data_IF_890974384916
#
_entry.id   IF_890974384916
#
_cell.length_a   1.000
_cell.length_b   1.000
_cell.length_c   1.000
_cell.angle_alpha   90.00
_cell.angle_beta   90.00
_cell.angle_gamma   90.00
#
_symmetry.space_group_name_H-M   'P 1'
#
loop_
_entity.id
_entity.type
_entity.pdbx_description
1 polymer ?
#
# COMPACT_ATOMS: atom_id res chain seq x y z
N UNK A 1 2.18 -10.41 61.07
CA UNK A 1 3.63 -10.88 60.79
C UNK A 1 3.57 -11.33 59.57
N UNK A 2 3.91 -11.16 58.53
CA UNK A 2 4.92 -11.95 57.72
C UNK A 2 4.98 -10.95 56.59
N UNK A 3 6.08 -10.46 56.13
CA UNK A 3 6.63 -9.53 55.03
C UNK A 3 6.53 -10.45 53.88
N UNK A 4 6.03 -9.73 52.67
CA UNK A 4 6.29 -10.43 51.51
C UNK A 4 6.78 -9.92 50.70
N UNK A 5 8.47 -9.84 50.31
CA UNK A 5 9.92 -9.27 50.05
C UNK A 5 9.12 -9.63 47.86
N UNK A 6 8.92 -8.03 47.73
CA UNK A 6 9.41 -8.45 46.10
C UNK A 6 10.66 -8.28 45.47
N UNK A 7 10.53 -9.31 44.42
CA UNK A 7 12.06 -9.42 44.12
C UNK A 7 12.30 -8.09 42.75
N UNK A 8 12.76 -7.16 43.13
CA UNK A 8 13.69 -6.58 41.88
C UNK A 8 13.65 -6.90 40.35
N UNK A 9 12.95 -6.04 39.46
CA UNK A 9 12.97 -6.66 37.77
C UNK A 9 14.19 -5.64 37.43
N UNK A 10 15.46 -6.52 37.22
CA UNK A 10 16.50 -6.28 36.22
C UNK A 10 16.42 -5.73 34.96
N UNK A 11 16.97 -4.34 34.70
CA UNK A 11 16.54 -4.01 33.27
C UNK A 11 17.35 -4.57 32.91
N UNK A 12 17.63 -4.86 31.20
CA UNK A 12 18.72 -5.49 30.68
C UNK A 12 19.37 -3.96 29.55
N UNK A 13 20.60 -4.08 29.60
CA UNK A 13 21.64 -3.39 29.12
C UNK A 13 21.50 -2.92 27.81
N UNK A 14 21.28 -1.48 27.47
CA UNK A 14 21.56 -1.58 26.17
C UNK A 14 23.09 -1.01 25.50
N UNK A 15 23.95 -1.85 24.59
CA UNK A 15 24.76 -1.86 24.02
C UNK A 15 24.73 -1.35 22.90
N UNK A 16 25.23 -0.07 22.89
CA UNK A 16 25.52 0.61 21.56
C UNK A 16 26.31 0.33 20.68
N UNK A 17 26.22 0.38 19.21
CA UNK A 17 27.51 -0.10 18.25
C UNK A 17 28.03 1.02 18.24
N UNK A 18 29.55 0.71 17.96
CA UNK A 18 30.69 1.42 17.87
C UNK A 18 30.86 2.25 16.13
N UNK A 19 30.95 3.09 16.64
CA UNK A 19 31.35 4.00 15.45
C UNK A 19 32.78 3.78 15.26
N UNK A 20 32.93 2.98 13.76
CA UNK A 20 34.51 2.75 12.86
C UNK A 20 34.26 4.36 12.83
N UNK A 21 35.49 5.10 12.50
CA UNK A 21 35.89 6.32 11.79
C UNK A 21 37.36 5.53 11.19
N UNK A 22 37.33 5.55 10.05
CA UNK A 22 38.47 5.25 9.09
C UNK A 22 39.11 6.76 8.27
N UNK A 23 39.57 7.79 9.28
CA UNK A 23 40.71 8.02 8.42
C UNK A 23 41.75 7.61 8.18
N UNK A 24 42.32 7.83 6.66
CA UNK A 24 43.86 7.87 6.04
C UNK A 24 44.00 8.32 5.01
N UNK A 25 43.82 9.68 4.63
CA UNK A 25 45.36 10.20 4.53
C UNK A 25 46.81 9.74 3.74
N UNK A 26 46.87 9.48 2.76
CA UNK A 26 48.18 9.77 2.30
C UNK A 26 48.45 10.76 0.96
N UNK A 27 49.11 11.25 0.78
CA UNK A 27 49.99 11.76 -0.44
C UNK A 27 51.31 12.03 0.30
N UNK A 28 52.70 11.39 -0.45
CA UNK A 28 53.18 12.25 -1.64
C UNK A 28 53.41 11.76 -2.13
N UNK A 29 54.58 12.31 -3.68
CA UNK A 29 55.23 12.64 -2.88
C UNK A 29 56.10 13.04 -4.95
N UNK A 30 57.09 13.85 -5.08
CA UNK A 30 57.34 15.17 -6.63
C UNK A 30 58.59 13.69 -6.94
N UNK A 31 58.45 13.97 -8.17
CA UNK A 31 59.66 13.96 -9.66
C UNK A 31 60.81 12.68 -9.52
N UNK A 32 61.70 13.29 -10.63
CA UNK A 32 61.74 14.14 -11.24
C UNK A 32 61.68 13.58 -13.10
N UNK A 33 61.80 14.54 -13.94
CA UNK A 33 62.15 14.20 -15.03
C UNK A 33 63.76 14.23 -15.90
N UNK A 34 64.31 13.48 -16.95
CA UNK A 34 64.47 13.93 -18.02
C UNK A 34 64.31 14.55 -19.47
N UNK A 35 65.16 15.30 -19.80
CA UNK A 35 64.64 15.96 -20.99
C UNK A 35 64.84 14.98 -22.20
N UNK A 36 64.41 15.07 -22.99
CA UNK A 36 64.78 14.33 -24.17
C UNK A 36 64.26 15.17 -25.44
N UNK A 37 64.96 16.22 -26.15
CA UNK A 37 64.26 16.56 -26.97
C UNK A 37 64.09 16.30 -28.61
N UNK A 38 63.14 16.32 -29.30
CA UNK A 38 63.36 15.87 -30.90
C UNK A 38 62.13 16.47 -30.81
N UNK A 39 62.71 17.52 -32.49
CA UNK A 39 62.30 18.64 -33.64
C UNK A 39 60.85 18.45 -34.05
N UNK A 40 60.27 19.43 -34.57
CA UNK A 40 59.17 19.49 -34.44
C UNK A 40 59.01 19.32 -36.06
N UNK A 41 57.57 17.85 -36.02
CA UNK A 41 57.02 17.68 -37.02
C UNK A 41 56.06 18.44 -37.68
N UNK A 42 56.13 18.92 -39.21
CA UNK A 42 54.93 19.83 -39.93
C UNK A 42 53.85 19.95 -38.75
N UNK A 43 52.35 20.18 -38.95
CA UNK A 43 51.44 20.07 -38.65
C UNK A 43 50.47 19.60 -39.97
N UNK A 44 49.83 18.87 -39.69
CA UNK A 44 49.10 17.69 -40.19
C UNK A 44 47.34 18.88 -40.26
N UNK A 45 46.97 18.93 -41.13
CA UNK A 45 46.09 19.74 -41.27
C UNK A 45 44.65 18.53 -40.92
N UNK A 46 43.70 20.00 -40.62
CA UNK A 46 42.98 19.56 -39.40
C UNK A 46 41.87 18.52 -40.64
N UNK A 47 41.69 17.26 -40.30
CA UNK A 47 41.01 16.03 -40.76
C UNK A 47 39.40 16.95 -40.63
N UNK A 48 38.70 17.34 -41.44
CA UNK A 48 37.81 17.60 -41.77
C UNK A 48 36.67 16.57 -40.31
N UNK A 49 36.55 16.95 -39.90
CA UNK A 49 35.30 15.86 -39.01
C UNK A 49 34.04 16.14 -39.74
N UNK A 50 34.15 14.54 -40.66
CA UNK A 50 32.86 14.42 -40.93
C UNK A 50 31.25 14.85 -40.38
N UNK A 51 30.69 15.60 -40.81
CA UNK A 51 29.32 16.00 -39.48
C UNK A 51 28.57 14.99 -39.12
N UNK A 52 28.67 14.97 -38.01
CA UNK A 52 27.95 14.25 -36.88
C UNK A 52 26.53 13.81 -38.06
N UNK A 53 26.34 12.83 -38.70
CA UNK A 53 25.25 11.84 -39.17
C UNK A 53 24.29 11.82 -37.90
N UNK A 54 23.09 12.72 -38.07
CA UNK A 54 21.82 12.81 -37.11
C UNK A 54 21.23 11.06 -37.42
N UNK A 55 21.42 10.20 -36.61
CA UNK A 55 20.81 8.83 -36.63
C UNK A 55 19.25 9.16 -37.04
N UNK A 56 19.08 8.91 -38.20
CA UNK A 56 17.71 8.65 -38.71
C UNK A 56 16.82 7.74 -37.70
N UNK A 57 16.42 7.74 -37.22
CA UNK A 57 15.49 6.60 -35.74
C UNK A 57 14.10 6.49 -36.67
N UNK A 58 14.76 5.14 -37.16
CA UNK A 58 13.79 4.09 -38.22
C UNK A 58 12.68 3.88 -37.62
N UNK A 59 11.46 3.39 -38.70
CA UNK A 59 9.90 3.37 -37.99
C UNK A 59 10.25 2.04 -36.64
N UNK A 60 11.10 1.48 -36.80
CA UNK A 60 10.92 0.25 -35.28
C UNK A 60 11.06 0.98 -34.29
N UNK A 61 12.01 1.96 -34.27
CA UNK A 61 12.24 2.60 -33.01
C UNK A 61 11.12 3.61 -32.19
N UNK A 62 10.23 3.82 -33.53
CA UNK A 62 9.55 5.23 -33.33
C UNK A 62 8.08 3.96 -32.60
N UNK A 63 8.16 3.02 -33.29
CA UNK A 63 7.02 2.24 -32.43
C UNK A 63 7.45 1.58 -31.30
N UNK A 64 8.75 1.18 -30.61
CA UNK A 64 9.56 0.77 -29.53
C UNK A 64 9.04 2.12 -28.71
N UNK A 65 9.29 3.20 -29.21
CA UNK A 65 8.80 4.49 -27.93
C UNK A 65 7.38 4.32 -27.95
N UNK A 66 6.42 4.20 -28.61
CA UNK A 66 5.10 4.25 -28.42
C UNK A 66 4.63 3.36 -27.44
N UNK A 67 5.23 2.00 -28.04
CA UNK A 67 5.21 0.88 -27.02
C UNK A 67 5.30 1.27 -25.69
N UNK A 68 6.75 2.12 -25.07
CA UNK A 68 7.11 2.41 -23.95
C UNK A 68 6.06 3.61 -23.12
N UNK A 69 5.41 4.45 -24.15
CA UNK A 69 4.50 5.78 -23.60
C UNK A 69 3.50 4.62 -23.14
N UNK A 70 2.98 4.30 -24.49
CA UNK A 70 1.38 3.32 -23.85
C UNK A 70 1.41 2.47 -22.48
N UNK A 71 2.97 1.76 -22.56
CA UNK A 71 3.34 0.99 -21.40
C UNK A 71 2.88 2.05 -19.51
N UNK A 72 3.61 3.00 -19.92
CA UNK A 72 3.52 4.42 -18.63
C UNK A 72 1.82 4.64 -18.54
N UNK A 73 1.07 4.98 -19.79
CA UNK A 73 0.20 5.73 -19.59
C UNK A 73 -1.08 4.51 -19.09
N UNK A 74 -0.71 3.27 -19.38
CA UNK A 74 -1.84 1.56 -19.01
C UNK A 74 -1.22 2.18 -17.30
N UNK A 75 -0.15 2.68 -16.88
CA UNK A 75 -0.36 2.03 -15.71
C UNK A 75 -0.52 3.25 -14.85
N UNK A 76 -0.29 4.64 -15.56
CA UNK A 76 -1.36 5.63 -14.42
C UNK A 76 -2.79 5.62 -14.85
N UNK A 77 -3.35 4.96 -16.19
CA UNK A 77 -4.69 4.41 -15.96
C UNK A 77 -5.07 3.71 -14.73
N UNK A 78 -4.43 2.17 -15.02
CA UNK A 78 -4.61 1.13 -13.92
C UNK A 78 -4.78 1.99 -12.23
N UNK A 79 -3.66 2.90 -11.95
CA UNK A 79 -2.94 3.32 -10.69
C UNK A 79 -4.38 4.28 -10.40
N UNK A 80 -4.81 4.88 -11.38
CA UNK A 80 -5.68 5.78 -11.34
C UNK A 80 -7.33 5.76 -11.31
N UNK A 81 -7.33 4.02 -12.00
CA UNK A 81 -8.83 2.95 -11.49
C UNK A 81 -9.15 2.49 -9.96
N UNK A 82 -7.71 2.09 -9.43
CA UNK A 82 -7.44 1.86 -8.51
C UNK A 82 -7.78 2.97 -6.78
N UNK A 83 -8.23 4.28 -7.50
CA UNK A 83 -8.47 5.73 -6.39
C UNK A 83 -7.37 5.67 -6.12
N UNK A 84 -6.18 5.62 -6.41
CA UNK A 84 -4.80 5.69 -5.61
C UNK A 84 -4.92 5.03 -4.38
N UNK A 85 -5.51 3.95 -4.22
CA UNK A 85 -5.65 3.42 -2.96
C UNK A 85 -4.52 2.27 -2.65
N UNK A 86 -3.50 2.31 -3.48
CA UNK A 86 -2.27 1.73 -2.61
C UNK A 86 -1.53 2.69 -2.12
N UNK A 87 -1.56 3.97 -2.10
CA UNK A 87 -0.75 4.92 -1.49
C UNK A 87 -1.56 4.67 0.23
N UNK A 88 -2.47 5.13 -0.26
CA UNK A 88 -3.05 4.76 1.22
C UNK A 88 -2.73 3.18 2.27
N UNK A 89 -2.76 2.29 1.54
CA UNK A 89 -2.02 1.16 2.39
C UNK A 89 -0.91 1.42 2.64
N UNK A 90 -0.24 1.92 1.53
CA UNK A 90 1.41 2.35 2.04
C UNK A 90 1.60 3.13 3.00
N UNK A 91 0.48 4.09 3.03
CA UNK A 91 0.92 4.62 4.62
C UNK A 91 0.19 4.73 5.30
N UNK A 92 -0.38 3.29 5.27
CA UNK A 92 -1.24 2.38 6.50
C UNK A 92 -2.14 2.85 7.03
N UNK A 93 -2.85 1.66 7.56
CA UNK A 93 -4.38 2.22 8.26
C UNK A 93 -4.32 3.10 9.93
N UNK A 94 -5.25 3.66 9.79
CA UNK A 94 -5.04 4.02 11.32
C UNK A 94 -5.87 3.56 12.17
N UNK A 95 -5.35 3.12 13.08
CA UNK A 95 -5.75 2.49 14.11
C UNK A 95 -6.88 2.92 15.04
N UNK A 96 -7.82 2.41 15.48
CA UNK A 96 -9.01 2.06 16.13
C UNK A 96 -8.88 2.13 17.68
N UNK A 97 -8.53 3.49 18.26
CA UNK A 97 -8.36 2.56 19.72
C UNK A 97 -9.06 3.78 20.66
N UNK A 98 -9.59 3.13 21.59
CA UNK A 98 -10.69 3.96 22.56
C UNK A 98 -11.69 4.52 21.88
N UNK A 99 -12.05 5.79 21.87
CA UNK A 99 -13.17 6.55 20.84
C UNK A 99 -13.11 6.24 19.47
N UNK A 100 -14.37 5.60 18.55
CA UNK A 100 -14.29 6.04 17.55
C UNK A 100 -14.57 7.06 16.93
N UNK A 101 -13.31 7.72 16.47
CA UNK A 101 -13.21 9.57 16.00
C UNK A 101 -12.61 9.42 14.71
N UNK A 102 -13.26 8.75 13.38
CA UNK A 102 -12.70 8.26 12.02
C UNK A 102 -13.69 9.45 11.13
N UNK A 103 -13.00 10.25 10.49
CA UNK A 103 -13.72 10.67 9.24
C UNK A 103 -13.99 9.87 8.31
N UNK A 104 -14.86 10.02 7.51
CA UNK A 104 -15.57 9.39 6.34
C UNK A 104 -14.65 9.41 5.47
N UNK A 105 -14.00 8.10 4.63
CA UNK A 105 -13.08 8.20 3.95
C UNK A 105 -11.12 7.83 4.62
N UNK A 106 -11.51 7.87 6.26
CA UNK A 106 -10.42 7.43 6.48
C UNK A 106 -10.07 5.83 6.47
N UNK A 107 -9.01 5.41 6.09
CA UNK A 107 -8.30 3.81 5.63
C UNK A 107 -7.93 3.42 7.21
N UNK A 108 -8.80 3.04 7.64
CA UNK A 108 -8.34 1.90 9.57
C UNK A 108 -8.14 0.80 10.04
N UNK A 109 -7.69 0.71 10.86
CA UNK A 109 -7.64 -0.87 10.84
C UNK A 109 -7.81 -0.94 12.62
N UNK A 110 -8.71 -1.98 13.23
CA UNK A 110 -9.24 -2.49 14.51
C UNK A 110 -9.23 -3.80 14.46
N UNK A 111 -8.80 -4.02 15.78
CA UNK A 111 -8.69 -6.03 15.99
C UNK A 111 -10.06 -6.34 16.83
N UNK A 112 -10.86 -6.81 16.22
CA UNK A 112 -12.20 -7.26 16.95
C UNK A 112 -12.00 -8.33 17.69
N UNK A 113 -12.53 -8.20 18.88
CA UNK A 113 -12.12 -8.90 20.22
C UNK A 113 -13.78 -9.51 20.50
N UNK A 114 -14.62 -8.45 20.57
CA UNK A 114 -16.08 -8.54 20.97
C UNK A 114 -17.49 -8.09 19.65
N UNK A 115 -18.48 -9.24 18.96
CA UNK A 115 -19.32 -9.15 18.38
C UNK A 115 -20.68 -8.79 19.11
N UNK A 116 -21.35 -7.73 20.01
CA UNK A 116 -22.62 -7.61 20.22
C UNK A 116 -23.80 -8.59 19.24
N UNK A 117 -23.94 -8.02 18.11
CA UNK A 117 -25.11 -8.61 17.92
C UNK A 117 -24.73 -8.37 15.59
N UNK A 118 -24.90 -9.96 15.16
CA UNK A 118 -25.37 -9.51 13.64
C UNK A 118 -26.56 -9.15 12.92
N UNK A 119 -26.32 -8.77 11.69
CA UNK A 119 -27.51 -8.43 11.13
C UNK A 119 -26.92 -8.83 9.24
N UNK A 120 -28.26 -9.14 8.68
CA UNK A 120 -28.15 -8.93 7.28
C UNK A 120 -27.78 -7.77 6.54
N UNK A 121 -27.45 -7.19 5.62
CA UNK A 121 -27.05 -6.16 4.85
C UNK A 121 -28.58 -5.68 4.65
N UNK A 122 -29.46 -4.79 4.69
CA UNK A 122 -30.36 -4.62 4.63
C UNK A 122 -30.68 -3.75 2.70
N UNK A 123 -29.89 -3.77 2.11
CA UNK A 123 -29.38 -3.53 0.79
C UNK A 123 -29.51 -4.74 -0.05
N UNK A 124 -29.66 -5.99 0.89
CA UNK A 124 -29.22 -6.90 0.16
C UNK A 124 -27.97 -7.58 -0.37
N UNK A 125 -27.65 -8.61 -0.92
CA UNK A 125 -26.38 -9.25 -0.96
C UNK A 125 -25.81 -10.03 0.06
N UNK A 126 -24.48 -10.44 0.36
CA UNK A 126 -24.04 -11.59 0.93
C UNK A 126 -22.90 -10.94 2.19
N UNK A 127 -22.75 -9.59 1.74
CA UNK A 127 -22.91 -9.09 3.36
C UNK A 127 -23.59 -8.95 4.54
N UNK A 128 -22.65 -9.32 5.59
CA UNK A 128 -23.46 -8.98 6.93
C UNK A 128 -22.98 -7.33 7.68
N UNK A 129 -24.02 -6.97 8.52
CA UNK A 129 -23.14 -6.06 9.53
C UNK A 129 -23.02 -6.66 10.91
N UNK A 130 -21.93 -6.27 11.68
CA UNK A 130 -21.86 -6.34 13.06
C UNK A 130 -21.29 -5.39 13.60
N UNK A 131 -22.59 -5.41 15.20
CA UNK A 131 -22.01 -4.11 16.28
C UNK A 131 -20.78 -4.81 16.94
N UNK A 132 -20.19 -3.64 17.13
CA UNK A 132 -18.71 -3.95 17.91
C UNK A 132 -18.55 -2.31 18.78
N UNK A 133 -18.38 -2.98 20.11
CA UNK A 133 -18.02 -2.23 20.94
C UNK A 133 -16.72 -1.33 20.82
N UNK A 134 -16.64 0.20 20.79
CA UNK A 134 -15.08 0.68 20.54
C UNK A 134 -15.45 1.75 21.76
N UNK A 135 -14.95 1.65 22.78
CA UNK A 135 -14.66 3.20 23.57
C UNK A 135 -15.86 3.51 23.90
N UNK A 136 -16.93 2.71 24.33
CA UNK A 136 -18.14 3.44 24.86
C UNK A 136 -19.13 3.36 23.62
N UNK A 137 -18.80 3.43 22.13
CA UNK A 137 -19.65 3.69 20.99
C UNK A 137 -20.22 2.05 20.42
N UNK A 138 -21.37 2.00 20.03
CA UNK A 138 -21.45 0.91 18.93
C UNK A 138 -21.12 1.24 17.56
N UNK A 139 -20.25 0.78 17.00
CA UNK A 139 -20.40 0.73 15.89
C UNK A 139 -20.46 -0.31 14.85
N UNK A 140 -20.46 -0.22 13.71
CA UNK A 140 -21.31 -0.87 12.57
C UNK A 140 -19.89 -1.60 11.82
N UNK A 141 -19.93 -2.63 11.40
CA UNK A 141 -19.04 -3.61 10.39
C UNK A 141 -19.34 -3.94 9.31
N UNK A 142 -19.28 -3.75 8.05
CA UNK A 142 -19.89 -4.34 7.37
C UNK A 142 -18.65 -4.92 6.31
N UNK A 143 -19.58 -7.01 6.65
CA UNK A 143 -18.67 -7.74 6.21
C UNK A 143 -18.91 -8.95 4.98
N UNK A 144 -17.98 -8.30 4.13
CA UNK A 144 -18.26 -9.71 3.14
C UNK A 144 -18.61 -10.53 3.41
N UNK A 145 -18.83 -11.32 2.85
CA UNK A 145 -19.43 -13.17 3.22
C UNK A 145 -18.22 -14.09 3.47
N UNK A 146 -17.35 -13.43 2.75
CA UNK A 146 -15.81 -14.70 3.41
C UNK A 146 -15.19 -14.59 4.79
N UNK A 147 -16.02 -13.60 5.39
CA UNK A 147 -15.43 -13.14 7.24
C UNK A 147 -16.49 -13.81 7.92
N UNK A 148 -18.05 -14.50 7.40
CA UNK A 148 -19.07 -15.16 8.29
C UNK A 148 -18.84 -16.11 9.15
N UNK A 149 -17.79 -17.08 8.91
CA UNK A 149 -17.18 -17.73 9.93
C UNK A 149 -16.33 -17.25 11.02
N UNK A 150 -15.71 -16.32 10.82
CA UNK A 150 -15.03 -15.52 11.88
C UNK A 150 -15.52 -15.16 12.38
N UNK A 151 -16.84 -13.86 11.74
CA UNK A 151 -17.31 -13.09 12.86
C UNK A 151 -18.59 -13.62 13.53
N UNK A 152 -18.53 -15.37 13.00
CA UNK A 152 -19.72 -15.83 13.75
C UNK A 152 -19.06 -16.64 15.08
N UNK A 153 -17.78 -16.96 14.58
CA UNK A 153 -16.95 -17.09 15.85
C UNK A 153 -16.69 -16.26 17.31
N UNK A 154 -16.90 -15.53 16.40
CA UNK A 154 -16.64 -13.95 17.30
C UNK A 154 -17.54 -13.90 18.66
N UNK A 155 -18.44 -14.17 17.81
CA UNK A 155 -20.27 -13.45 18.12
C UNK A 155 -20.54 -14.54 18.82
N UNK A 156 -20.29 -15.98 18.61
CA UNK A 156 -20.66 -16.97 19.77
C UNK A 156 -19.75 -17.17 21.10
N UNK A 157 -18.50 -16.66 20.52
CA UNK A 157 -17.78 -16.01 21.79
C UNK A 157 -18.11 -15.16 22.89
N UNK A 158 -18.19 -13.71 22.12
CA UNK A 158 -18.93 -12.47 23.03
C UNK A 158 -19.99 -13.71 23.89
N UNK A 159 -21.55 -14.31 23.19
CA UNK A 159 -22.46 -14.72 23.85
C UNK A 159 -21.86 -15.51 24.72
N UNK A 160 -20.95 -16.70 25.13
CA UNK A 160 -20.93 -17.15 25.78
C UNK A 160 -19.95 -16.29 27.44
N UNK A 161 -19.11 -15.24 26.73
CA UNK A 161 -18.83 -14.62 27.65
C UNK A 161 -19.64 -14.47 28.81
N UNK A 162 -20.84 -13.55 27.70
CA UNK A 162 -22.05 -12.59 28.56
C UNK A 162 -23.10 -13.65 29.25
N UNK A 163 -22.89 -14.83 29.11
CA UNK A 163 -23.27 -15.91 30.09
C UNK A 163 -22.42 -16.58 31.35
N UNK A 164 -21.44 -15.61 31.13
CA UNK A 164 -20.58 -15.84 32.53
C UNK A 164 -19.86 -17.02 32.22
N UNK A 165 -19.53 -17.71 30.88
CA UNK A 165 -18.73 -18.43 30.61
C UNK A 165 -17.03 -17.93 30.74
N UNK A 166 -16.48 -19.35 31.01
CA UNK A 166 -14.26 -18.85 30.63
C UNK A 166 -14.45 -18.59 29.29
N UNK A 167 -13.84 -17.55 28.72
CA UNK A 167 -13.66 -17.08 27.52
C UNK A 167 -11.72 -17.35 27.19
N UNK A 168 -11.11 -17.80 26.52
CA UNK A 168 -10.00 -17.14 25.85
C UNK A 168 -9.92 -16.10 25.02
N UNK A 169 -9.37 -14.83 25.47
CA UNK A 169 -9.23 -14.00 24.50
C UNK A 169 -8.24 -14.03 23.32
N UNK A 170 -7.76 -15.41 22.96
CA UNK A 170 -6.90 -15.17 22.06
C UNK A 170 -7.17 -15.59 20.49
N UNK A 171 -8.61 -15.32 20.79
CA UNK A 171 -9.24 -15.29 19.37
C UNK A 171 -9.79 -13.99 18.97
N UNK A 172 -9.23 -13.19 18.32
CA UNK A 172 -9.89 -12.02 17.82
C UNK A 172 -9.25 -11.75 16.10
N UNK A 173 -10.19 -11.13 15.48
CA UNK A 173 -10.03 -10.66 14.18
C UNK A 173 -9.86 -9.49 13.67
N UNK A 174 -8.44 -8.96 13.18
CA UNK A 174 -7.67 -7.73 12.73
C UNK A 174 -8.69 -7.46 11.53
N UNK A 175 -8.89 -6.59 11.05
CA UNK A 175 -9.10 -5.85 9.76
C UNK A 175 -8.83 -4.43 9.76
N UNK A 176 -9.18 -4.75 8.27
CA UNK A 176 -8.39 -3.54 8.18
C UNK A 176 -9.96 -2.88 6.77
N UNK A 177 -10.18 -1.37 7.16
CA UNK A 177 -11.36 -1.12 6.42
C UNK A 177 -11.08 0.37 6.22
N UNK A 178 -12.80 1.13 5.21
CA UNK A 178 -12.82 2.49 5.15
C UNK A 178 -13.51 2.88 5.49
N UNK A 179 -13.50 4.17 6.68
CA UNK A 179 -15.00 4.20 6.99
C UNK A 179 -15.88 5.22 6.04
N UNK A 180 -17.36 4.78 6.34
CA UNK A 180 -18.31 5.29 5.56
C UNK A 180 -19.47 5.89 6.00
N UNK A 181 -20.02 7.14 5.87
CA UNK A 181 -21.52 7.52 6.45
C UNK A 181 -22.44 6.29 6.47
N UNK A 182 -23.13 6.13 7.06
CA UNK A 182 -23.75 5.38 7.51
C UNK A 182 -25.03 5.18 6.55
N UNK A 183 -25.53 4.42 6.22
CA UNK A 183 -26.76 4.10 5.47
C UNK A 183 -27.85 4.32 6.18
N UNK A 184 -28.55 4.95 5.47
CA UNK A 184 -29.71 5.10 6.01
C UNK A 184 -30.96 3.99 6.99
N UNK A 185 -31.23 2.75 6.07
CA UNK A 185 -31.82 1.43 6.18
C UNK A 185 -30.51 0.92 7.23
N UNK A 186 -29.34 1.12 7.00
CA UNK A 186 -28.61 0.62 8.68
C UNK A 186 -28.94 1.06 9.47
N UNK A 187 -28.98 2.66 9.63
CA UNK A 187 -28.75 3.17 10.85
C UNK A 187 -30.40 3.09 11.08
N UNK A 188 -31.25 2.89 10.55
CA UNK A 188 -32.71 2.66 11.05
C UNK A 188 -32.70 1.15 11.51
N UNK A 189 -31.98 0.41 11.42
CA UNK A 189 -31.71 -1.34 11.61
C UNK A 189 -31.08 -1.23 13.14
N UNK A 190 -30.29 -0.53 13.22
CA UNK A 190 -29.34 -0.38 14.25
C UNK A 190 -29.83 0.46 15.61
N UNK A 191 -30.36 1.80 15.16
CA UNK A 191 -31.43 1.96 15.89
C UNK A 191 -32.33 1.37 16.70
N UNK A 192 -33.55 0.95 15.74
CA UNK A 192 -34.37 -0.39 16.57
C UNK A 192 -33.69 -1.28 17.45
N UNK A 193 -32.49 -1.81 16.59
CA UNK A 193 -31.61 -2.68 17.81
C UNK A 193 -31.83 -2.31 18.65
N UNK A 194 -30.79 -0.69 18.81
CA UNK A 194 -30.50 -0.03 19.88
C UNK A 194 -31.50 -0.49 21.11
N UNK A 195 -32.98 0.45 20.66
CA UNK A 195 -33.71 0.53 21.87
C UNK A 195 -34.22 -0.66 22.26
N UNK A 196 -34.08 -1.49 21.21
CA UNK A 196 -34.46 -3.11 21.95
C UNK A 196 -33.67 -3.71 23.11
N UNK A 197 -32.40 -3.54 23.12
CA UNK A 197 -31.32 -3.78 23.83
C UNK A 197 -30.63 -2.84 24.74
N UNK A 198 -31.54 -1.86 24.70
CA UNK A 198 -30.35 -0.59 25.46
C UNK A 198 -30.30 -1.12 27.42
N UNK A 199 -31.28 -1.62 27.55
CA UNK A 199 -31.37 -1.73 28.95
C UNK A 199 -30.57 -2.65 29.24
N UNK A 200 -30.05 -3.77 28.80
CA UNK A 200 -28.82 -4.72 28.15
C UNK A 200 -27.91 -4.48 27.77
N UNK A 201 -27.88 -3.69 27.26
CA UNK A 201 -26.10 -2.81 27.03
C UNK A 201 -25.86 -2.02 27.95
N UNK A 202 -26.40 -1.08 28.45
CA UNK A 202 -26.10 -0.88 30.04
C UNK A 202 -26.25 -1.47 30.79
N UNK A 203 -26.57 -2.91 31.23
CA UNK A 203 -26.45 -3.59 32.61
C UNK A 203 -24.80 -4.59 32.10
N UNK A 204 -24.42 -4.89 30.68
CA UNK A 204 -23.22 -5.52 30.70
C UNK A 204 -22.42 -4.29 30.27
N UNK A 205 -22.48 -3.15 30.75
CA UNK A 205 -21.08 -2.10 30.62
C UNK A 205 -20.65 -1.59 28.94
N UNK A 206 -21.83 -2.21 28.07
CA UNK A 206 -21.30 -1.68 26.60
C UNK A 206 -22.20 -0.42 26.16
N UNK A 207 -22.70 0.29 26.94
CA UNK A 207 -22.85 1.62 26.92
C UNK A 207 -23.11 2.53 28.38
N UNK A 208 -23.70 3.65 28.13
CA UNK A 208 -23.00 4.74 29.76
C UNK A 208 -24.41 4.62 30.20
N UNK A 209 -24.29 5.58 30.98
CA UNK A 209 -26.15 6.07 31.80
C UNK A 209 -26.89 7.03 30.92
N UNK A 210 -26.13 7.80 29.43
CA UNK A 210 -26.81 8.98 28.64
C UNK A 210 -28.07 7.63 27.87
N UNK A 211 -29.67 8.46 27.86
CA UNK A 211 -30.29 8.01 26.90
C UNK A 211 -30.58 8.29 25.26
N UNK A 212 -29.80 8.82 25.65
CA UNK A 212 -29.49 9.40 23.83
C UNK A 212 -28.68 8.55 23.08
N UNK A 213 -29.03 8.18 22.39
CA UNK A 213 -28.19 6.78 21.22
C UNK A 213 -27.53 7.58 20.28
N UNK A 214 -27.55 8.87 20.44
CA UNK A 214 -26.69 9.70 19.52
C UNK A 214 -24.83 9.50 19.96
N UNK A 215 -25.08 10.03 21.41
CA UNK A 215 -23.52 9.52 22.18
C UNK A 215 -23.10 7.83 21.72
N UNK A 216 -23.80 7.41 21.52
CA UNK A 216 -23.12 6.02 21.44
C UNK A 216 -23.28 5.45 19.70
N UNK A 217 -24.05 5.53 19.04
CA UNK A 217 -24.08 5.32 17.88
C UNK A 217 -23.41 6.40 16.95
N UNK A 218 -22.56 6.34 16.40
CA UNK A 218 -21.84 7.36 15.53
C UNK A 218 -22.85 6.79 13.71
N UNK A 219 -22.45 8.25 13.58
CA UNK A 219 -23.26 8.23 12.17
C UNK A 219 -22.08 7.63 10.26
N UNK A 220 -21.47 6.48 11.41
CA UNK A 220 -20.07 6.13 9.98
C UNK A 220 -20.49 4.96 10.81
N UNK A 221 -19.82 3.94 9.31
CA UNK A 221 -19.85 2.61 9.44
C UNK A 221 -18.24 2.12 8.82
N UNK A 222 -18.03 1.12 9.15
CA UNK A 222 -16.44 0.39 8.87
C UNK A 222 -16.98 -0.45 7.97
N UNK A 223 -16.22 -0.13 6.17
CA UNK A 223 -16.77 -1.19 5.54
C UNK A 223 -15.09 -2.11 5.43
N UNK A 224 -15.42 -3.42 5.64
CA UNK A 224 -14.32 -4.21 5.61
C UNK A 224 -13.37 -4.52 4.50
N UNK A 225 -12.21 -4.44 4.78
CA UNK A 225 -11.64 -4.94 2.90
C UNK A 225 -12.28 -3.96 2.09
N UNK A 226 -12.29 -3.25 2.36
CA UNK A 226 -11.91 -1.78 1.13
C UNK A 226 -11.03 -0.80 1.83
N UNK A 227 -10.80 -0.38 0.70
CA UNK A 227 -9.73 1.33 0.62
C UNK A 227 -10.11 2.41 -0.51
N UNK A 228 -10.64 3.22 0.32
CA UNK A 228 -11.17 4.14 -0.48
C UNK A 228 -12.73 4.08 -1.29
N UNK A 229 -13.69 3.20 -0.92
CA UNK A 229 -14.82 2.78 -1.92
C UNK A 229 -14.52 1.99 -2.37
N UNK A 230 -13.02 0.92 -2.93
CA UNK A 230 -13.04 0.02 -3.69
C UNK A 230 -12.44 -1.30 -2.36
N UNK A 231 -12.82 -2.17 -3.42
CA UNK A 231 -12.55 -3.76 -2.42
C UNK A 231 -10.89 -3.54 -2.47
N UNK A 232 -10.40 -4.20 -1.56
CA UNK A 232 -8.86 -3.92 -1.15
C UNK A 232 -8.13 -5.02 -2.10
N UNK A 233 -8.74 -6.45 -2.61
CA UNK A 233 -8.29 -7.05 -3.82
C UNK A 233 -8.16 -6.54 -4.95
N UNK A 234 -9.11 -5.76 -5.49
CA UNK A 234 -9.02 -5.25 -6.92
C UNK A 234 -8.03 -3.75 -6.45
N UNK A 235 -7.84 -3.13 -5.66
CA UNK A 235 -6.89 -2.32 -5.21
C UNK A 235 -5.54 -2.74 -5.53
N UNK A 236 -4.77 -4.01 -5.07
CA UNK A 236 -4.02 -5.19 -4.99
C UNK A 236 -4.08 -5.61 -6.52
N UNK A 237 -4.82 -6.08 -7.09
CA UNK A 237 -4.76 -6.74 -8.28
C UNK A 237 -4.30 -5.56 -9.55
N UNK A 238 -5.12 -4.27 -9.92
CA UNK A 238 -4.95 -2.84 -10.07
C UNK A 238 -3.33 -2.76 -10.43
N UNK A 239 -2.74 -2.46 -8.95
CA UNK A 239 -1.48 -1.78 -8.59
C UNK A 239 -0.18 -2.74 -9.32
N UNK A 240 -0.84 -4.50 -8.84
CA UNK A 240 0.42 -5.29 -9.43
C UNK A 240 0.47 -5.01 -10.76
N UNK A 241 -0.64 -5.23 -11.44
CA UNK A 241 -0.91 -4.59 -13.12
C UNK A 241 -0.12 -3.51 -13.58
N UNK A 242 -0.18 -2.55 -12.70
CA UNK A 242 0.24 -1.09 -12.99
C UNK A 242 2.09 -1.30 -12.93
N UNK A 243 2.41 -2.07 -11.99
CA UNK A 243 3.61 -2.38 -12.11
C UNK A 243 4.09 -3.27 -13.13
N UNK A 244 3.57 -4.16 -13.52
CA UNK A 244 4.22 -5.18 -14.47
C UNK A 244 4.22 -4.09 -16.08
N UNK A 245 3.34 -3.24 -15.82
CA UNK A 245 3.51 -2.08 -17.13
C UNK A 245 4.57 -1.56 -16.83
N UNK A 246 4.77 -0.83 -15.96
CA UNK A 246 6.06 0.01 -15.48
C UNK A 246 7.19 -0.44 -15.79
N UNK A 247 7.66 -1.89 -15.48
CA UNK A 247 8.42 -2.70 -15.98
C UNK A 247 8.66 -3.08 -17.26
N UNK A 248 7.40 -3.11 -17.70
CA UNK A 248 7.70 -3.50 -19.20
C UNK A 248 8.14 -2.41 -20.17
N UNK A 249 7.65 -0.69 -19.81
CA UNK A 249 7.85 -0.05 -19.82
C UNK A 249 9.16 0.51 -20.00
N UNK A 250 9.66 0.39 -18.88
CA UNK A 250 11.49 0.17 -18.53
C UNK A 250 12.40 -0.14 -19.36
N UNK A 251 12.06 -1.98 -18.91
CA UNK A 251 12.62 -2.69 -20.35
C UNK A 251 12.72 -2.33 -21.68
N UNK A 252 11.53 -1.70 -22.25
CA UNK A 252 11.00 -1.01 -23.47
C UNK A 252 12.37 0.23 -23.61
N UNK A 253 12.25 0.77 -22.84
CA UNK A 253 13.23 2.17 -22.58
C UNK A 253 14.82 1.73 -22.86
N UNK A 254 15.16 0.72 -22.04
CA UNK A 254 16.23 0.18 -21.96
C UNK A 254 17.34 -0.27 -23.29
N UNK A 255 16.25 -1.03 -23.87
CA UNK A 255 16.68 -1.61 -25.53
C UNK A 255 16.40 -0.35 -26.50
N UNK A 256 15.60 0.54 -26.44
CA UNK A 256 16.31 2.40 -27.41
C UNK A 256 17.34 2.96 -26.98
N UNK A 257 17.65 2.94 -25.56
CA UNK A 257 18.93 3.07 -24.98
C UNK A 257 20.16 2.29 -25.73
N UNK A 258 19.81 1.28 -25.30
CA UNK A 258 21.00 0.23 -25.82
C UNK A 258 20.98 0.66 -27.61
N UNK A 259 20.06 0.87 -28.15
CA UNK A 259 20.72 0.99 -29.86
C UNK A 259 19.55 -0.28 -30.40
N UNK A 260 19.13 -0.93 -29.82
CA UNK A 260 18.58 -2.45 -29.89
C UNK A 260 17.41 -1.96 -31.29
N UNK A 261 16.94 -1.28 -31.60
CA UNK A 261 15.83 -0.78 -32.59
C UNK A 261 16.51 0.16 -33.60
N UNK A 262 18.18 0.68 -33.18
CA UNK A 262 18.75 1.44 -34.62
C UNK A 262 18.67 0.27 -35.69
N UNK A 263 18.13 0.88 -36.57
CA UNK A 263 18.42 0.08 -38.48
C UNK A 263 20.01 0.02 -38.45
N UNK A 264 20.67 -0.61 -38.72
CA UNK A 264 21.76 -1.29 -39.00
C UNK A 264 21.69 -1.00 -40.90
N UNK A 265 21.91 0.44 -40.80
CA UNK A 265 22.41 0.90 -42.33
C UNK A 265 23.32 -0.84 -43.17
N UNK A 266 22.53 -1.27 -43.73
CA UNK A 266 23.44 -2.00 -44.71
C UNK A 266 24.40 -1.12 -44.98
N UNK A 267 25.37 -1.31 -45.38
CA UNK A 267 26.99 -0.94 -45.94
C UNK A 267 25.94 -0.78 -47.89
N UNK A 268 25.76 0.14 -48.46
CA UNK A 268 25.90 0.75 -49.62
C UNK A 268 26.57 -0.07 -50.39
N UNK A 269 26.32 -1.36 -51.11
CA UNK A 269 27.21 -2.18 -52.11
C UNK A 269 26.58 -1.76 -53.71
N UNK A 270 27.29 -1.00 -53.51
CA UNK A 270 27.63 -0.07 -54.95
C UNK A 270 28.24 -1.18 -55.50
N UNK A 271 27.72 -1.99 -56.39
CA UNK A 271 27.93 -2.62 -57.64
C UNK A 271 28.78 -1.99 -58.65
N UNK A 272 29.98 -1.46 -58.86
CA UNK A 272 30.99 -1.19 -59.93
C UNK A 272 30.60 -2.20 -61.20
N UNK A 273 29.80 -2.54 -62.09
CA UNK A 273 29.99 -2.61 -63.33
C UNK A 273 30.97 -2.33 -63.71
N UNK A 274 31.83 -3.31 -63.84
CA UNK A 274 33.31 -2.97 -64.53
C UNK A 274 32.89 -3.70 -66.14
N UNK A 275 32.83 -2.92 -67.07
CA UNK A 275 32.71 -2.72 -68.51
C UNK A 275 33.85 -3.55 -69.38
N UNK A 276 33.62 -4.78 -69.17
CA UNK A 276 34.68 -5.80 -69.87
C UNK A 276 34.47 -5.66 -71.59
N UNK A 277 34.81 -4.86 -72.01
CA UNK A 277 35.19 -4.83 -73.63
C UNK A 277 36.45 -4.96 -73.71
#
# INVERSE_FOLDING_TARGET
MDENKTPAQQAPDTAAPETTNIEQTTQPETAPAPEGTEAPKAPEAPETAAPAQKAEHGARWRHALWRGIAGVLAAVVLLAASGFGVFRIAKGAQSIEGTFDADPGTFVQHDIIFILDTFEDPAGGSAQYAVVPIGGQLVAFRFPARWDASVKTIADATTSVLQGQSYSIDSFIRVTGTVKAMPEAVSSEIYSWYTDNHDYLQKIGAIGDSDDAADYLPDAIVRVDYVGGIPQGWVEGLTVAAVACLIYAIVVFIRILCGKYDEAKLPDITFELVDMT
#
